data_IF_731586232830
#
_entry.id   IF_731586232830
#
_cell.length_a   1.000
_cell.length_b   1.000
_cell.length_c   1.000
_cell.angle_alpha   90.00
_cell.angle_beta   90.00
_cell.angle_gamma   90.00
#
_symmetry.space_group_name_H-M   'P 1'
#
loop_
_entity.id
_entity.type
_entity.pdbx_description
1 polymer ?
#
# COMPACT_ATOMS: atom_id res chain seq x y z
N UNK A 1 -22.55 5.28 -40.71
CA UNK A 1 -22.81 5.25 -39.07
C UNK A 1 -21.66 4.38 -38.41
N UNK A 2 -20.69 5.08 -37.95
CA UNK A 2 -19.39 4.30 -37.04
C UNK A 2 -20.20 4.28 -35.99
N UNK A 3 -20.03 3.06 -36.04
CA UNK A 3 -20.18 2.21 -34.11
C UNK A 3 -19.23 2.31 -33.54
N UNK A 4 -18.91 3.59 -32.44
CA UNK A 4 -17.86 3.61 -31.92
C UNK A 4 -18.05 2.65 -30.91
N UNK A 5 -17.01 1.36 -30.86
CA UNK A 5 -17.30 0.31 -29.76
C UNK A 5 -15.91 1.18 -28.87
N UNK A 6 -16.65 1.89 -27.51
CA UNK A 6 -16.37 2.32 -26.42
C UNK A 6 -14.91 1.12 -25.94
N UNK A 7 -14.08 1.68 -25.73
CA UNK A 7 -13.07 0.81 -25.11
C UNK A 7 -14.09 0.33 -23.85
N UNK A 8 -14.69 -0.89 -22.98
CA UNK A 8 -14.93 -0.52 -21.78
C UNK A 8 -13.27 -1.13 -21.24
N UNK A 9 -12.68 0.39 -20.58
CA UNK A 9 -11.73 -0.33 -19.47
C UNK A 9 -12.05 -0.77 -18.83
N UNK A 10 -11.23 -2.16 -18.31
CA UNK A 10 -10.83 -3.12 -17.55
C UNK A 10 -10.23 -2.34 -16.28
N UNK A 11 -11.17 -2.26 -15.74
CA UNK A 11 -10.88 -0.98 -14.05
C UNK A 11 -9.83 -1.90 -13.39
N UNK A 12 -10.15 -3.60 -13.35
CA UNK A 12 -8.83 -4.07 -12.09
C UNK A 12 -7.53 -3.91 -13.21
N UNK A 13 -7.46 -4.15 -14.35
CA UNK A 13 -6.30 -3.77 -15.19
C UNK A 13 -6.01 -2.46 -14.91
N UNK A 14 -6.48 -1.13 -15.06
CA UNK A 14 -5.85 -0.21 -14.52
C UNK A 14 -5.34 -0.36 -13.24
N UNK A 15 -5.98 -0.57 -12.63
CA UNK A 15 -5.62 -0.58 -11.01
C UNK A 15 -4.70 -1.51 -10.79
N UNK A 16 -4.28 -2.30 -11.55
CA UNK A 16 -3.27 -3.30 -11.20
C UNK A 16 -1.84 -2.69 -11.78
N UNK A 17 -2.12 -2.07 -12.56
CA UNK A 17 -0.88 -0.99 -13.46
C UNK A 17 -0.50 -0.34 -13.01
N UNK A 18 -1.35 0.61 -12.45
CA UNK A 18 -1.19 1.50 -10.98
C UNK A 18 -0.31 0.95 -9.67
N UNK A 19 -0.75 -0.40 -8.99
CA UNK A 19 -0.53 -0.76 -8.35
C UNK A 19 1.24 -1.60 -8.18
N UNK A 20 1.38 -1.82 -9.14
CA UNK A 20 2.44 -2.33 -9.87
C UNK A 20 3.51 -1.10 -10.33
N UNK A 21 3.37 0.14 -10.72
CA UNK A 21 3.75 1.62 -10.45
C UNK A 21 4.56 1.69 -8.94
N UNK A 22 3.20 1.87 -8.55
CA UNK A 22 3.49 2.40 -6.92
C UNK A 22 4.37 1.24 -6.39
N UNK A 23 4.13 -0.08 -6.46
CA UNK A 23 4.89 -1.13 -5.68
C UNK A 23 6.04 -0.76 -6.25
N UNK A 24 6.79 -0.81 -7.64
CA UNK A 24 8.13 -0.33 -7.80
C UNK A 24 8.92 0.91 -7.00
N UNK A 25 7.88 1.67 -7.03
CA UNK A 25 9.12 2.82 -6.40
C UNK A 25 8.68 2.52 -4.99
N UNK A 26 7.86 1.85 -4.21
CA UNK A 26 7.73 1.49 -2.88
C UNK A 26 8.93 0.69 -2.68
N UNK A 27 9.09 -0.41 -3.33
CA UNK A 27 10.18 -1.63 -3.53
C UNK A 27 11.49 -0.60 -2.88
N UNK A 28 11.63 0.08 -3.83
CA UNK A 28 13.24 1.22 -4.19
C UNK A 28 13.12 1.93 -2.60
N UNK A 29 12.19 2.32 -2.22
CA UNK A 29 12.49 2.94 -0.75
C UNK A 29 12.56 1.54 0.65
N UNK A 30 12.24 0.19 0.45
CA UNK A 30 11.93 -0.21 1.50
C UNK A 30 13.13 -1.14 1.97
N UNK A 31 14.27 -1.56 -0.08
CA UNK A 31 15.57 -2.01 0.02
C UNK A 31 16.59 -0.82 0.34
N UNK A 32 16.37 0.73 0.81
CA UNK A 32 17.44 1.35 1.24
C UNK A 32 17.38 1.72 2.55
N UNK A 33 16.39 0.59 3.66
CA UNK A 33 16.47 0.80 4.99
C UNK A 33 16.99 -0.35 5.79
N UNK A 34 18.27 0.43 6.39
CA UNK A 34 19.17 -0.54 6.83
C UNK A 34 18.52 -1.20 8.24
N UNK A 35 18.63 -2.46 8.81
CA UNK A 35 18.12 -3.14 9.85
C UNK A 35 18.30 -2.12 11.11
N UNK A 36 19.34 -1.64 11.17
CA UNK A 36 20.13 -1.29 12.13
C UNK A 36 19.28 0.36 12.80
N UNK A 37 18.61 0.60 11.58
CA UNK A 37 17.60 2.06 11.80
C UNK A 37 16.45 1.41 11.88
N UNK A 38 15.80 0.38 12.16
CA UNK A 38 14.04 -0.02 12.44
C UNK A 38 13.35 0.43 13.45
N UNK A 39 14.11 0.46 14.65
CA UNK A 39 14.25 1.36 15.93
C UNK A 39 13.89 3.04 15.64
N UNK A 40 14.74 3.84 14.59
CA UNK A 40 14.77 4.88 14.82
C UNK A 40 13.18 5.71 14.77
N UNK A 41 13.17 6.26 15.31
CA UNK A 41 12.04 7.50 15.74
C UNK A 41 12.53 8.86 15.32
N UNK A 42 11.85 9.89 14.76
CA UNK A 42 12.01 11.24 14.18
C UNK A 42 10.96 12.01 15.51
N UNK A 43 10.15 11.45 16.44
CA UNK A 43 9.88 11.78 17.58
C UNK A 43 9.04 10.43 18.31
N UNK A 44 8.57 11.28 19.93
CA UNK A 44 7.95 10.06 20.55
C UNK A 44 6.52 9.50 19.76
N UNK A 45 5.20 10.23 19.46
CA UNK A 45 4.56 9.81 18.66
C UNK A 45 4.71 9.43 17.71
N UNK A 46 5.77 9.42 17.03
CA UNK A 46 5.95 8.84 15.83
C UNK A 46 6.09 7.41 15.90
N UNK A 47 5.67 6.53 14.27
CA UNK A 47 5.84 5.06 14.29
C UNK A 47 7.27 5.22 14.61
N UNK A 48 7.86 3.93 14.42
CA UNK A 48 9.14 3.64 14.20
C UNK A 48 9.62 3.36 12.77
N UNK A 49 10.98 3.64 12.42
CA UNK A 49 11.29 3.66 10.95
C UNK A 49 10.82 1.74 10.29
N UNK A 50 11.59 1.03 10.92
CA UNK A 50 10.70 -0.36 10.94
C UNK A 50 9.26 -0.43 10.65
N UNK A 51 8.59 -0.31 11.63
CA UNK A 51 7.34 -0.23 12.13
C UNK A 51 6.36 0.35 10.75
N UNK A 52 6.76 1.65 10.10
CA UNK A 52 6.29 2.25 9.20
C UNK A 52 6.68 1.65 7.81
N UNK A 53 7.86 1.10 7.30
CA UNK A 53 8.19 0.25 6.54
C UNK A 53 7.43 -0.86 6.43
N UNK A 54 7.16 -1.86 7.05
CA UNK A 54 6.00 -2.88 7.57
C UNK A 54 4.62 -2.57 6.90
N UNK A 55 3.74 -1.43 7.76
CA UNK A 55 2.36 -0.35 7.68
C UNK A 55 2.64 -0.36 5.99
N UNK A 56 3.90 0.43 5.19
CA UNK A 56 3.42 0.28 3.48
C UNK A 56 3.41 -0.84 3.12
N UNK A 57 4.02 -2.18 3.37
CA UNK A 57 4.14 -3.31 3.11
C UNK A 57 2.93 -3.79 3.31
N UNK A 58 2.18 -3.88 3.85
CA UNK A 58 0.92 -4.41 4.59
C UNK A 58 0.07 -4.23 3.56
N UNK A 59 -0.39 -2.27 3.52
CA UNK A 59 -1.24 -1.66 2.43
C UNK A 59 -1.58 -2.28 1.69
N UNK A 60 -0.55 -2.97 0.76
CA UNK A 60 -0.83 -3.70 -0.59
C UNK A 60 -1.53 -4.95 -0.03
N UNK A 61 -1.10 -5.56 0.65
CA UNK A 61 -2.45 -6.47 1.42
C UNK A 61 -3.68 -5.83 1.95
N UNK A 62 -4.45 -4.75 2.23
CA UNK A 62 -5.31 -4.27 1.94
C UNK A 62 -6.22 -4.17 1.12
N UNK A 63 -5.42 -4.31 -0.39
CA UNK A 63 -6.37 -4.87 -1.22
C UNK A 63 -6.44 -6.14 -1.59
N UNK A 64 -6.60 -7.47 -1.28
CA UNK A 64 -7.02 -7.98 -1.06
C UNK A 64 -8.18 -8.14 0.05
N UNK A 65 -8.14 -7.18 1.39
CA UNK A 65 -8.99 -7.20 1.87
C UNK A 65 -10.05 -6.18 1.78
N UNK A 66 -10.12 -5.20 0.78
CA UNK A 66 -10.76 -4.48 0.04
C UNK A 66 -11.95 -5.36 -1.32
N UNK A 67 -10.79 -6.44 -1.84
CA UNK A 67 -11.91 -6.74 -3.14
C UNK A 67 -12.23 -8.01 -2.64
N UNK A 68 -11.88 -9.55 -1.92
CA UNK A 68 -12.25 -10.42 -1.14
C UNK A 68 -13.38 -10.46 -0.10
N UNK A 69 -13.58 -9.04 0.86
CA UNK A 69 -14.51 -9.08 1.56
C UNK A 69 -15.48 -8.28 1.63
N UNK A 70 -16.54 -8.02 2.45
CA UNK A 70 -17.81 -7.39 2.40
C UNK A 70 -17.47 -5.92 3.28
N UNK A 71 -16.12 -5.93 4.45
CA UNK A 71 -16.01 -5.43 4.78
C UNK A 71 -15.03 -5.64 5.91
N UNK A 72 -14.23 -5.00 6.83
CA UNK A 72 -13.15 -4.89 7.72
C UNK A 72 -13.55 -4.50 9.28
N UNK A 73 -13.83 -5.50 10.30
CA UNK A 73 -13.92 -5.23 11.72
C UNK A 73 -12.80 -5.28 12.32
N UNK A 74 -12.46 -3.73 12.89
CA UNK A 74 -11.02 -3.63 13.54
C UNK A 74 -11.26 -4.36 14.49
N UNK A 75 -12.49 -4.90 15.72
CA UNK A 75 -12.48 -5.18 16.43
C UNK A 75 -12.58 -6.87 16.31
N UNK A 76 -12.98 -7.67 15.44
CA UNK A 76 -13.11 -8.58 14.91
C UNK A 76 -11.36 -9.45 14.65
N UNK A 77 -10.20 -8.31 14.60
CA UNK A 77 -9.22 -8.36 14.05
C UNK A 77 -7.81 -8.87 15.32
N UNK A 78 -7.50 -10.77 15.06
CA UNK A 78 -6.30 -10.92 15.62
C UNK A 78 -5.10 -10.45 14.69
N UNK A 79 -4.96 -8.63 14.71
CA UNK A 79 -3.86 -8.17 14.17
C UNK A 79 -2.20 -8.63 14.64
N UNK A 80 -1.56 -9.02 14.29
CA UNK A 80 -0.33 -9.07 14.92
C UNK A 80 1.07 -8.82 13.52
N UNK A 81 1.54 -7.33 13.76
CA UNK A 81 2.57 -6.91 12.76
C UNK A 81 3.77 -7.91 12.96
N UNK A 82 3.83 -7.88 11.13
CA UNK A 82 4.88 -8.28 10.61
C UNK A 82 6.12 -8.09 11.32
N UNK A 83 7.36 -8.62 11.90
CA UNK A 83 8.79 -8.13 12.65
C UNK A 83 9.58 -8.46 11.62
N UNK A 84 9.93 -7.49 10.59
CA UNK A 84 11.54 -8.51 10.08
C UNK A 84 12.57 -7.96 10.91
N UNK A 85 13.39 -8.68 11.20
CA UNK A 85 14.94 -9.35 11.43
C UNK A 85 15.60 -8.37 10.76
N UNK A 86 15.93 -8.44 9.56
CA UNK A 86 16.94 -7.77 8.11
C UNK A 86 15.52 -6.99 7.03
N UNK A 87 16.69 -6.31 6.46
CA UNK A 87 15.92 -5.70 4.97
C UNK A 87 14.57 -6.53 3.78
N UNK A 88 16.13 -7.82 4.06
CA UNK A 88 15.90 -8.88 3.34
C UNK A 88 14.35 -9.24 3.36
N UNK A 89 13.92 -9.45 4.62
CA UNK A 89 12.92 -10.03 5.45
C UNK A 89 11.83 -9.13 5.17
N UNK A 90 11.84 -8.10 4.87
CA UNK A 90 10.81 -6.85 5.04
C UNK A 90 10.61 -6.90 3.79
N UNK A 91 11.68 -6.57 2.39
CA UNK A 91 11.30 -6.54 1.50
C UNK A 91 10.66 -8.38 0.77
N UNK A 92 11.04 -9.30 1.11
CA UNK A 92 10.48 -10.66 0.32
C UNK A 92 8.81 -10.56 1.68
N UNK A 93 8.69 -10.10 2.05
CA UNK A 93 7.27 -9.75 2.96
C UNK A 93 6.70 -8.50 1.83
N UNK A 94 6.89 -8.04 1.57
CA UNK A 94 6.39 -6.99 0.60
C UNK A 94 6.37 -7.24 -0.73
N UNK A 95 7.12 -8.07 -1.55
CA UNK A 95 7.18 -8.78 -2.75
C UNK A 95 5.91 -9.82 -2.72
N UNK A 96 5.41 -10.81 -1.78
CA UNK A 96 4.83 -11.95 -1.63
C UNK A 96 3.06 -11.19 -1.14
N UNK A 97 3.19 -9.76 -0.69
CA UNK A 97 2.02 -9.31 0.00
C UNK A 97 1.31 -9.32 -1.77
N UNK A 98 2.14 -8.02 -2.01
CA UNK A 98 1.91 -7.76 -3.32
C UNK A 98 1.72 -8.50 -4.79
N UNK A 99 2.27 -9.81 -4.74
CA UNK A 99 2.04 -10.86 -5.76
C UNK A 99 0.02 -11.44 -5.21
N UNK A 100 0.22 -11.40 -3.89
CA UNK A 100 -1.09 -12.10 -3.42
C UNK A 100 -2.09 -11.20 -3.37
N UNK A 101 -2.20 -9.39 -3.90
CA UNK A 101 -2.65 -8.61 -3.88
C UNK A 101 -2.94 -8.28 -5.24
N UNK A 102 -2.19 -8.60 -6.32
CA UNK A 102 -2.57 -8.33 -7.91
C UNK A 102 -3.16 -9.80 -8.17
N UNK A 103 -3.13 -11.14 -8.09
CA UNK A 103 -3.99 -12.19 -7.94
C UNK A 103 -5.42 -11.88 -7.25
N UNK A 104 -5.61 -11.27 -6.35
CA UNK A 104 -7.14 -10.73 -5.81
C UNK A 104 -7.32 -9.97 -6.72
N UNK A 105 -6.61 -9.03 -7.42
CA UNK A 105 -7.47 -7.58 -8.28
C UNK A 105 -7.92 -8.55 -9.59
N UNK A 106 -6.46 -9.46 -9.99
CA UNK A 106 -7.19 -9.54 -11.67
C UNK A 106 -8.61 -10.66 -11.36
N UNK A 107 -8.78 -11.33 -10.04
CA UNK A 107 -10.13 -12.58 -9.73
C UNK A 107 -10.96 -11.55 -10.10
N UNK A 108 -10.88 -9.98 -9.92
CA UNK A 108 -12.43 -9.13 -9.25
C UNK A 108 -12.76 -8.92 -10.65
N UNK A 109 -14.25 -8.33 -10.80
CA UNK A 109 -14.93 -7.92 -11.90
C UNK A 109 -14.93 -6.04 -11.83
N UNK A 110 -14.99 -5.62 -12.86
CA UNK A 110 -15.84 -4.16 -12.44
C UNK A 110 -17.13 -4.01 -11.91
N UNK A 111 -18.23 -4.89 -12.07
CA UNK A 111 -19.41 -5.21 -11.33
C UNK A 111 -18.98 -4.89 -9.42
N UNK A 112 -18.17 -5.97 -9.43
CA UNK A 112 -17.73 -6.27 -7.94
C UNK A 112 -16.86 -5.16 -7.17
N UNK A 113 -16.04 -3.92 -8.35
CA UNK A 113 -15.34 -2.86 -7.90
C UNK A 113 -16.67 -1.64 -7.50
N UNK A 114 -17.66 -1.83 -7.93
CA UNK A 114 -18.94 -1.24 -7.60
C UNK A 114 -19.61 -1.28 -6.01
N UNK A 115 -19.82 -2.12 -5.82
CA UNK A 115 -20.22 -3.22 -5.05
C UNK A 115 -19.58 -2.43 -3.43
N UNK A 116 -20.43 -1.95 -2.26
CA UNK A 116 -19.94 -1.25 -1.37
C UNK A 116 -19.29 -2.66 0.04
N UNK A 117 -18.14 -1.86 0.11
CA UNK A 117 -17.86 -2.56 1.59
C UNK A 117 -17.19 -1.32 2.57
N UNK A 118 -17.16 -1.47 4.29
CA UNK A 118 -17.75 -1.05 4.96
C UNK A 118 -16.52 -1.07 5.93
N UNK A 119 -15.91 -0.37 6.67
CA UNK A 119 -14.95 0.33 7.71
C UNK A 119 -15.48 0.07 8.90
N UNK A 120 -15.02 -0.78 9.66
CA UNK A 120 -15.93 -0.32 11.09
C UNK A 120 -14.76 -1.24 12.25
N UNK A 121 -15.65 -0.61 13.47
CA UNK A 121 -14.71 -1.23 14.96
C UNK A 121 -15.66 -1.48 15.50
N UNK A 122 -16.52 -2.71 15.71
CA UNK A 122 -17.69 -3.78 16.57
C UNK A 122 -18.45 -2.71 15.47
N UNK A 123 -19.72 -1.84 16.55
CA UNK A 123 -20.55 -1.29 16.32
C UNK A 123 -20.25 0.10 15.82
N UNK A 124 -19.33 0.64 15.58
CA UNK A 124 -19.07 1.87 14.83
C UNK A 124 -18.13 1.83 13.39
N UNK A 125 -19.37 1.96 12.52
CA UNK A 125 -19.04 2.35 10.99
C UNK A 125 -18.50 3.66 10.98
N UNK A 126 -17.27 3.40 10.30
CA UNK A 126 -16.30 4.67 10.19
C UNK A 126 -16.39 5.12 8.83
N UNK A 127 -17.24 3.78 7.75
CA UNK A 127 -17.37 4.65 6.62
C UNK A 127 -18.17 3.61 5.39
N UNK A 128 -18.52 3.62 4.66
CA UNK A 128 -19.40 2.40 3.50
C UNK A 128 -19.12 3.58 2.37
N UNK A 129 -18.26 2.88 1.44
CA UNK A 129 -18.40 2.64 -0.19
C UNK A 129 -17.58 1.90 -0.86
N UNK A 130 -18.24 2.57 -2.25
CA UNK A 130 -17.27 1.49 -3.14
C UNK A 130 -16.22 0.78 -3.29
N UNK A 131 -15.93 -0.22 -3.31
CA UNK A 131 -14.90 -0.92 -3.15
C UNK A 131 -13.82 -0.37 -3.97
N UNK A 132 -13.58 0.61 -4.97
CA UNK A 132 -12.84 1.18 -6.14
C UNK A 132 -12.55 2.49 -5.83
N UNK A 133 -13.08 3.36 -4.76
CA UNK A 133 -12.93 4.62 -3.98
C UNK A 133 -12.07 3.98 -2.35
N UNK A 134 -12.49 2.85 -2.02
CA UNK A 134 -11.34 2.17 -0.66
C UNK A 134 -10.36 2.00 -1.37
N UNK A 135 -10.38 1.33 -2.13
CA UNK A 135 -8.75 0.99 -2.82
C UNK A 135 -8.37 2.27 -3.27
N UNK A 136 -8.70 3.58 -3.83
CA UNK A 136 -7.95 4.70 -4.34
C UNK A 136 -7.76 5.51 -2.52
N UNK A 137 -8.60 5.03 -1.87
CA UNK A 137 -8.08 6.17 -0.64
C UNK A 137 -7.50 5.76 0.76
N UNK A 138 -7.77 4.46 0.83
CA UNK A 138 -7.45 3.41 1.75
C UNK A 138 -6.23 2.46 1.42
N UNK A 139 -5.70 2.29 0.27
CA UNK A 139 -4.69 1.73 -0.65
C UNK A 139 -3.66 2.59 -1.10
N UNK A 140 -3.86 3.02 -2.09
CA UNK A 140 -2.93 3.94 -3.05
C UNK A 140 -2.56 5.38 -2.33
N UNK A 141 -3.44 5.77 -1.93
CA UNK A 141 -2.80 7.45 -1.35
C UNK A 141 -2.52 6.90 -0.06
N UNK A 142 -3.29 6.00 0.70
CA UNK A 142 -2.40 6.00 1.93
C UNK A 142 -0.98 5.27 1.96
N UNK A 143 -0.85 4.31 0.72
CA UNK A 143 0.13 4.38 0.75
C UNK A 143 1.25 5.30 0.36
N UNK A 144 1.14 6.41 -0.64
CA UNK A 144 1.86 7.73 -1.06
C UNK A 144 2.23 8.19 0.28
N UNK A 145 0.98 8.37 1.05
CA UNK A 145 1.00 9.34 2.03
C UNK A 145 2.37 8.88 3.30
N UNK A 146 2.12 7.43 3.27
CA UNK A 146 3.19 6.80 4.18
C UNK A 146 4.61 6.80 3.77
N UNK A 147 4.80 6.71 2.50
CA UNK A 147 6.29 6.51 1.77
C UNK A 147 6.51 7.73 1.72
N UNK A 148 5.93 9.04 1.61
CA UNK A 148 6.35 10.23 1.48
C UNK A 148 6.99 10.93 3.35
N UNK A 149 6.17 9.83 4.21
CA UNK A 149 6.93 10.03 5.25
C UNK A 149 7.93 9.49 6.01
N UNK A 150 8.09 7.98 5.29
CA UNK A 150 9.56 7.51 5.37
C UNK A 150 10.51 7.97 4.45
N UNK A 151 10.16 8.75 3.22
CA UNK A 151 11.56 9.32 3.20
C UNK A 151 11.75 10.30 3.86
N UNK A 152 11.39 10.98 4.49
CA UNK A 152 11.65 12.19 5.37
C UNK A 152 12.48 10.99 6.46
N UNK A 153 12.10 10.25 7.09
CA UNK A 153 12.89 9.34 8.13
C UNK A 153 14.49 9.15 7.33
N UNK A 154 14.24 8.52 5.90
CA UNK A 154 15.30 8.23 5.38
C UNK A 154 16.63 9.49 5.52
N UNK A 155 15.88 10.81 5.45
CA UNK A 155 16.36 11.73 5.20
C UNK A 155 17.54 12.45 6.61
N UNK A 156 16.89 12.21 7.61
CA UNK A 156 16.92 12.42 8.60
C UNK A 156 18.49 11.28 9.02
N UNK A 157 18.38 10.18 8.91
CA UNK A 157 19.29 9.31 9.09
C UNK A 157 20.56 9.44 7.69
N UNK A 158 20.72 10.26 7.21
CA UNK A 158 21.94 10.16 5.96
C UNK A 158 21.75 8.74 4.95
N UNK A 159 19.91 8.37 4.70
CA UNK A 159 20.10 7.28 4.08
C UNK A 159 19.33 8.02 2.49
N UNK A 160 20.17 7.77 1.40
CA UNK A 160 19.85 7.74 0.30
C UNK A 160 18.27 8.04 0.07
N UNK A 161 17.71 8.79 -0.36
CA UNK A 161 16.22 8.89 -1.15
C UNK A 161 16.33 8.77 -2.55
N UNK A 162 15.29 7.85 -3.28
CA UNK A 162 15.42 7.27 -4.23
C UNK A 162 14.22 8.17 -4.95
N UNK A 163 14.11 8.44 -6.35
CA UNK A 163 13.84 9.42 -6.95
C UNK A 163 12.03 8.40 -7.27
N UNK A 164 11.44 9.15 -6.61
CA UNK A 164 9.55 8.79 -6.37
C UNK A 164 9.26 9.51 -7.81
N UNK A 165 8.47 10.35 -7.57
CA UNK A 165 7.41 11.23 -8.87
C UNK A 165 8.26 11.94 -9.39
N UNK A 166 9.33 12.54 -9.25
CA UNK A 166 10.52 13.13 -9.99
C UNK A 166 11.86 13.00 -8.89
N UNK A 167 13.19 13.85 -9.52
CA UNK A 167 13.96 13.55 -8.65
C UNK A 167 14.28 13.83 -7.56
N UNK A 168 15.41 13.20 -7.02
CA UNK A 168 15.87 13.73 -5.30
C UNK A 168 16.92 14.46 -5.75
N UNK A 169 17.65 14.45 -4.01
CA UNK A 169 18.88 14.85 -3.99
C UNK A 169 19.84 13.95 -4.44
N UNK A 170 19.36 12.62 -4.26
CA UNK A 170 20.49 11.16 -4.17
C UNK A 170 20.39 10.82 -5.86
N UNK A 171 19.24 10.98 -6.46
CA UNK A 171 18.94 10.19 -7.69
C UNK A 171 18.19 10.75 -8.54
N UNK A 172 18.57 10.64 -9.83
CA UNK A 172 18.01 11.21 -10.61
C UNK A 172 16.96 10.65 -11.57
N UNK A 173 16.24 10.63 -12.26
CA UNK A 173 14.80 10.23 -13.16
C UNK A 173 15.70 9.37 -14.41
#
# INVERSE_FOLDING_TARGET
>A
MSTGTAMVGNLAAALIGELQTEAATTRKVLERIPADKFDYKPHEKSMKMGSLAVHIAEMFGWTIEAVTKTELDFAAMDYKPFQPATTEELVGFFDKVLADAIEALKATSDEAMAENWTLRNGETVYFTQPRVQVLRGMVFNHIVHHRGQLSVYMRLNDIPVPALYGPSADEQM
#
